data_IF_460173514106
#
_entry.id   IF_460173514106
#
_cell.length_a   1.000
_cell.length_b   1.000
_cell.length_c   1.000
_cell.angle_alpha   90.00
_cell.angle_beta   90.00
_cell.angle_gamma   90.00
#
_symmetry.space_group_name_H-M   'P 1'
#
loop_
_entity.id
_entity.type
_entity.pdbx_description
1 polymer ?
#
# COMPACT_ATOMS: atom_id res chain seq x y z
N UNK A 1 5.38 -19.92 0.59
CA UNK A 1 4.75 -18.84 0.20
C UNK A 1 4.89 -18.24 -0.63
N UNK A 2 3.96 -18.09 -1.92
CA UNK A 2 3.82 -17.61 -3.82
C UNK A 2 3.93 -15.62 -3.34
N UNK A 3 5.34 -15.35 -3.53
CA UNK A 3 5.30 -13.43 -3.30
C UNK A 3 4.70 -13.33 -4.31
N UNK A 4 5.36 -13.51 -5.73
CA UNK A 4 5.08 -13.19 -6.75
C UNK A 4 5.32 -14.00 -7.78
N UNK A 5 4.37 -14.34 -8.93
CA UNK A 5 4.45 -14.72 -10.40
C UNK A 5 4.69 -14.20 -11.55
N UNK A 6 5.92 -14.30 -12.48
CA UNK A 6 5.72 -13.92 -13.81
C UNK A 6 5.31 -14.83 -14.47
N UNK A 7 4.77 -14.54 -15.67
CA UNK A 7 4.60 -15.42 -16.72
C UNK A 7 3.34 -15.15 -17.56
N UNK A 8 3.27 -15.70 -18.41
CA UNK A 8 2.04 -15.69 -19.96
C UNK A 8 0.99 -15.90 -19.27
N UNK A 9 0.08 -14.78 -19.30
CA UNK A 9 -1.06 -15.09 -19.06
C UNK A 9 -2.13 -15.91 -20.07
N UNK A 10 -2.54 -17.06 -19.83
CA UNK A 10 -3.68 -17.92 -20.43
C UNK A 10 -4.69 -17.80 -20.41
N UNK A 11 -5.22 -17.55 -19.81
CA UNK A 11 -7.01 -16.94 -19.53
C UNK A 11 -6.78 -16.01 -18.60
N UNK A 12 -8.07 -14.96 -18.80
CA UNK A 12 -8.51 -13.63 -18.43
C UNK A 12 -9.80 -13.60 -18.49
N UNK A 13 -10.38 -13.18 -17.06
CA UNK A 13 -11.80 -12.87 -16.51
C UNK A 13 -11.34 -11.60 -15.82
N UNK A 14 -12.86 -11.40 -15.28
CA UNK A 14 -13.24 -9.85 -14.70
C UNK A 14 -12.83 -9.87 -13.48
N UNK A 15 -12.68 -11.14 -12.86
CA UNK A 15 -11.91 -10.40 -11.17
C UNK A 15 -10.77 -11.62 -11.09
N UNK A 16 -10.36 -12.21 -11.55
CA UNK A 16 -9.75 -13.40 -11.75
C UNK A 16 -8.53 -13.50 -13.32
N UNK A 17 -6.69 -14.40 -12.78
CA UNK A 17 -6.20 -14.06 -14.72
C UNK A 17 -5.76 -16.08 -14.16
N UNK A 18 -5.17 -16.56 -15.59
CA UNK A 18 -4.64 -17.57 -15.35
C UNK A 18 -3.35 -17.20 -15.76
N UNK A 19 -1.99 -17.44 -14.65
CA UNK A 19 -0.62 -16.66 -15.57
C UNK A 19 0.14 -18.45 -15.56
N UNK A 20 0.43 -19.30 -16.69
CA UNK A 20 1.07 -20.06 -16.62
C UNK A 20 3.05 -19.96 -17.05
N UNK A 21 3.50 -20.32 -14.89
CA UNK A 21 4.86 -19.86 -14.97
C UNK A 21 5.68 -21.55 -14.92
N UNK A 22 6.45 -22.20 -15.68
CA UNK A 22 7.09 -23.01 -16.18
C UNK A 22 6.29 -24.46 -16.40
N UNK A 23 4.68 -23.83 -17.03
CA UNK A 23 4.34 -24.88 -17.91
C UNK A 23 3.54 -25.25 -16.39
N UNK A 24 3.18 -24.60 -15.18
CA UNK A 24 1.83 -24.58 -14.49
C UNK A 24 1.45 -23.28 -14.35
N UNK A 25 -0.13 -23.82 -14.32
CA UNK A 25 -0.91 -22.44 -14.56
C UNK A 25 -1.29 -21.96 -13.73
N UNK A 26 -0.92 -21.11 -12.62
CA UNK A 26 -1.87 -20.50 -11.78
C UNK A 26 -3.31 -19.82 -11.84
N UNK A 27 -3.81 -20.33 -11.21
CA UNK A 27 -5.22 -19.45 -11.27
C UNK A 27 -5.01 -18.25 -10.04
N UNK A 28 -5.38 -16.94 -9.95
CA UNK A 28 -4.99 -15.95 -9.61
C UNK A 28 -6.22 -15.02 -9.49
N UNK A 29 -7.22 -14.84 -7.93
CA UNK A 29 -7.80 -13.78 -7.98
C UNK A 29 -7.49 -12.76 -7.93
N UNK A 30 -7.42 -11.70 -8.90
CA UNK A 30 -7.87 -10.38 -8.54
C UNK A 30 -9.01 -8.91 -8.39
N UNK A 31 -8.46 -8.02 -7.95
CA UNK A 31 -9.06 -6.86 -8.05
C UNK A 31 -9.75 -6.76 -9.30
N UNK A 32 -11.15 -6.25 -9.41
CA UNK A 32 -11.28 -5.92 -11.42
C UNK A 32 -10.48 -4.87 -12.11
N UNK A 33 -9.90 -4.18 -11.06
CA UNK A 33 -9.63 -2.66 -11.46
C UNK A 33 -7.67 -3.61 -12.26
N UNK A 34 -7.48 -4.49 -11.35
CA UNK A 34 -6.15 -5.20 -11.41
C UNK A 34 -6.56 -5.84 -12.58
N UNK A 35 -7.18 -7.07 -12.97
CA UNK A 35 -7.46 -7.78 -13.86
C UNK A 35 -7.83 -7.12 -15.15
N UNK A 36 -8.54 -5.60 -14.86
CA UNK A 36 -8.41 -4.72 -16.27
C UNK A 36 -7.09 -4.20 -16.70
N UNK A 37 -6.55 -4.06 -15.98
CA UNK A 37 -5.35 -3.41 -16.12
C UNK A 37 -4.58 -4.10 -17.11
N UNK A 38 -4.25 -5.46 -16.56
CA UNK A 38 -3.49 -6.53 -17.13
C UNK A 38 -3.78 -6.74 -18.85
N UNK A 39 -2.19 -6.93 -19.45
CA UNK A 39 -2.01 -7.53 -20.87
C UNK A 39 -2.82 -8.27 -21.01
N UNK A 40 -3.27 -8.52 -22.39
CA UNK A 40 -3.84 -9.21 -23.18
C UNK A 40 -3.38 -10.85 -22.52
N UNK A 41 -4.56 -12.39 -22.61
CA UNK A 41 -4.02 -13.35 -23.03
C UNK A 41 -3.01 -13.67 -24.49
N UNK A 42 -1.92 -14.09 -23.81
CA UNK A 42 -0.56 -14.74 -24.67
C UNK A 42 0.50 -13.63 -24.39
N UNK A 43 0.29 -12.43 -23.40
CA UNK A 43 1.35 -11.66 -22.98
C UNK A 43 1.86 -11.67 -21.75
N UNK A 44 3.45 -11.92 -21.72
CA UNK A 44 3.35 -11.52 -20.24
C UNK A 44 3.14 -10.69 -19.11
N UNK A 45 3.02 -11.12 -17.75
CA UNK A 45 2.65 -10.32 -16.46
C UNK A 45 3.15 -10.50 -15.57
N UNK A 46 3.44 -9.86 -14.36
CA UNK A 46 3.71 -10.19 -13.22
C UNK A 46 3.03 -9.91 -12.14
N UNK A 47 2.80 -10.51 -11.36
CA UNK A 47 1.33 -10.46 -9.98
C UNK A 47 2.48 -10.37 -8.86
N UNK A 48 2.40 -9.67 -7.99
CA UNK A 48 2.72 -9.66 -6.26
C UNK A 48 1.18 -10.62 -6.11
N UNK A 49 1.69 -11.66 -5.26
CA UNK A 49 0.32 -12.78 -4.45
C UNK A 49 0.59 -13.15 -3.48
N UNK A 50 -0.77 -13.25 -2.40
CA UNK A 50 -1.04 -13.54 -1.11
C UNK A 50 -1.66 -14.84 -1.41
N UNK A 51 -1.11 -15.86 -0.96
CA UNK A 51 -1.58 -16.96 -0.75
C UNK A 51 -2.42 -17.27 0.44
N UNK A 52 -3.85 -17.76 0.55
CA UNK A 52 -4.27 -18.01 1.73
C UNK A 52 -4.52 -19.77 1.68
N UNK A 53 -4.14 -20.07 2.68
CA UNK A 53 -4.48 -21.72 3.28
C UNK A 53 -5.31 -21.98 3.58
N UNK A 54 -6.68 -22.63 3.97
CA UNK A 54 -7.63 -23.14 4.60
C UNK A 54 -7.58 -24.90 4.37
N UNK A 55 -8.37 -25.38 5.60
CA UNK A 55 -8.87 -26.65 5.33
C UNK A 55 -9.51 -27.21 4.25
N UNK A 56 -10.28 -26.19 4.01
CA UNK A 56 -10.79 -27.01 2.98
C UNK A 56 -10.37 -25.91 1.42
N UNK A 57 -9.48 -25.28 1.05
CA UNK A 57 -8.94 -24.57 0.13
C UNK A 57 -7.74 -23.91 0.06
N UNK A 58 -7.25 -23.52 -0.76
CA UNK A 58 -6.09 -23.05 -1.14
C UNK A 58 -6.22 -22.11 -2.02
N UNK A 59 -6.43 -20.82 -2.14
CA UNK A 59 -6.40 -19.39 -3.17
C UNK A 59 -5.64 -18.69 -3.04
N UNK A 60 -4.94 -18.19 -4.12
CA UNK A 60 -3.97 -17.45 -4.54
C UNK A 60 -4.56 -16.23 -5.21
N UNK A 61 -4.31 -15.06 -4.51
CA UNK A 61 -4.59 -13.50 -5.01
C UNK A 61 -3.31 -12.59 -5.48
N UNK A 62 -4.20 -12.08 -6.22
CA UNK A 62 -3.11 -11.41 -7.29
C UNK A 62 -3.06 -10.05 -7.51
N UNK A 63 -1.56 -8.89 -7.53
CA UNK A 63 -1.88 -7.36 -7.12
C UNK A 63 -1.15 -6.74 -8.24
N UNK A 64 -0.92 -5.84 -8.83
CA UNK A 64 -0.36 -5.60 -10.01
C UNK A 64 1.01 -4.68 -9.63
N UNK A 65 0.70 -4.28 -7.97
CA UNK A 65 2.15 -3.38 -7.40
C UNK A 65 2.14 -4.31 -5.72
N UNK A 66 3.16 -4.11 -5.25
CA UNK A 66 3.11 -4.45 -4.24
C UNK A 66 2.68 -3.56 -2.90
N UNK A 67 2.40 -2.35 -3.08
CA UNK A 67 1.45 -1.88 -2.35
C UNK A 67 0.25 -2.22 -2.19
N UNK A 68 -0.38 -2.85 -3.86
CA UNK A 68 -1.91 -3.18 -3.10
C UNK A 68 -1.85 -4.27 -2.94
N UNK A 69 -0.62 -5.31 -2.70
CA UNK A 69 -0.37 -6.40 -1.99
C UNK A 69 -0.37 -6.31 -0.14
N UNK A 70 0.06 -5.25 0.37
CA UNK A 70 0.46 -4.91 1.05
C UNK A 70 -0.93 -4.13 1.73
N UNK A 71 -1.64 -3.23 1.28
CA UNK A 71 -2.77 -2.88 1.59
C UNK A 71 -4.31 -3.96 1.10
N UNK A 72 -4.24 -5.28 0.34
CA UNK A 72 -4.92 -6.51 0.85
C UNK A 72 -4.55 -6.87 1.85
N UNK A 73 -3.71 -7.02 2.20
CA UNK A 73 -3.11 -7.77 4.08
C UNK A 73 -3.69 -6.69 4.93
N UNK A 74 -3.52 -5.92 5.05
CA UNK A 74 -3.67 -5.00 6.05
C UNK A 74 -5.12 -5.15 6.20
N UNK A 75 -6.04 -4.92 5.06
CA UNK A 75 -7.54 -4.92 5.03
C UNK A 75 -8.34 -6.18 5.48
N UNK A 76 -7.90 -7.26 5.14
CA UNK A 76 -7.82 -8.77 5.32
C UNK A 76 -7.58 -9.08 7.19
N UNK A 77 -6.30 -8.38 8.03
CA UNK A 77 -6.31 -8.40 9.23
C UNK A 77 -7.49 -8.14 9.96
N UNK A 78 -8.30 -7.14 9.36
CA UNK A 78 -9.44 -6.74 10.24
C UNK A 78 -10.76 -7.73 10.41
N UNK A 79 -11.17 -7.72 11.57
CA UNK A 79 -12.05 -8.72 11.42
C UNK A 79 -13.63 -8.32 11.02
N UNK A 80 -14.11 -9.64 9.74
CA UNK A 80 -15.18 -9.44 9.68
C UNK A 80 -14.70 -9.01 7.88
N UNK A 81 -13.15 -8.54 8.25
CA UNK A 81 -12.83 -8.94 6.06
C UNK A 81 -12.46 -9.69 5.78
N UNK A 82 -13.22 -10.73 5.16
CA UNK A 82 -12.52 -11.50 4.58
C UNK A 82 -11.62 -11.44 2.93
N UNK A 83 -11.28 -12.07 1.95
CA UNK A 83 -10.49 -11.84 0.55
C UNK A 83 -11.39 -11.07 -0.27
N UNK A 84 -12.70 -11.61 -0.17
CA UNK A 84 -13.41 -11.49 -1.28
C UNK A 84 -13.65 -9.94 -0.98
N UNK A 85 -13.97 -9.28 0.41
CA UNK A 85 -14.30 -8.19 0.95
C UNK A 85 -13.03 -7.01 0.99
N UNK A 86 -11.61 -7.67 0.75
CA UNK A 86 -10.31 -6.85 0.57
C UNK A 86 -10.67 -7.01 -1.20
N UNK A 87 -10.88 -7.61 -1.90
CA UNK A 87 -10.77 -7.69 -3.17
C UNK A 87 -11.71 -6.45 -4.05
N UNK A 88 -12.62 -6.20 -2.68
CA UNK A 88 -13.88 -5.66 -3.24
C UNK A 88 -13.91 -4.21 -3.31
N UNK A 89 -13.20 -3.91 -2.07
CA UNK A 89 -12.14 -2.50 -1.52
C UNK A 89 -11.77 -2.67 -2.70
N UNK A 90 -10.15 -2.81 -2.85
CA UNK A 90 -9.09 -2.90 -3.99
C UNK A 90 -9.59 -2.57 -5.25
N UNK A 91 -11.16 -3.18 -5.64
CA UNK A 91 -11.38 -2.89 -6.94
C UNK A 91 -11.99 -2.01 -7.26
N UNK A 92 -12.27 -0.88 -6.13
CA UNK A 92 -12.84 0.32 -6.65
C UNK A 92 -12.56 1.95 -5.52
N UNK A 93 -10.82 1.32 -5.27
CA UNK A 93 -10.12 2.40 -4.75
C UNK A 93 -8.91 1.64 -4.51
N UNK A 94 -8.08 2.60 -4.89
CA UNK A 94 -6.46 2.50 -4.92
C UNK A 94 -6.10 2.42 -3.43
N UNK A 95 -4.69 1.96 -3.54
CA UNK A 95 -4.18 1.85 -1.94
C UNK A 95 -3.71 2.95 -1.32
N UNK A 96 -3.20 4.35 -1.48
CA UNK A 96 -3.30 5.80 -1.44
C UNK A 96 -5.00 6.32 -0.86
N UNK A 97 -5.73 5.86 -1.64
CA UNK A 97 -7.56 6.06 -1.15
C UNK A 97 -7.80 6.14 -0.41
N UNK A 98 -7.74 3.82 0.03
CA UNK A 98 -7.66 3.67 1.35
C UNK A 98 -6.98 4.42 2.78
N UNK A 99 -5.59 4.24 2.44
CA UNK A 99 -5.17 5.16 3.23
C UNK A 99 -5.61 6.38 4.06
N UNK A 100 -5.78 7.04 2.86
CA UNK A 100 -6.54 8.60 3.19
C UNK A 100 -7.79 8.71 3.76
N UNK A 101 -8.77 7.74 3.39
CA UNK A 101 -10.12 7.05 3.93
C UNK A 101 -9.65 7.16 5.30
N UNK A 102 -8.96 6.23 5.66
CA UNK A 102 -8.77 5.39 7.38
C UNK A 102 -7.79 7.00 7.95
N UNK A 103 -7.02 7.65 7.33
CA UNK A 103 -6.44 8.50 8.24
C UNK A 103 -7.53 9.76 8.41
N UNK A 104 -8.28 10.01 7.79
CA UNK A 104 -9.38 10.90 7.68
C UNK A 104 -10.82 10.90 8.60
N UNK A 105 -10.71 9.35 8.85
CA UNK A 105 -12.09 8.82 9.67
C UNK A 105 -13.05 8.68 8.51
N UNK A 106 -12.81 8.90 7.24
CA UNK A 106 -14.07 8.33 6.34
C UNK A 106 -14.44 6.92 5.77
N UNK A 107 -15.36 6.86 7.07
CA UNK A 107 -15.62 5.32 6.78
C UNK A 107 -16.86 5.13 6.11
N UNK A 108 -17.32 6.51 5.13
CA UNK A 108 -18.33 6.30 4.01
C UNK A 108 -17.76 6.10 2.83
N UNK A 109 -16.21 6.45 2.34
CA UNK A 109 -15.79 6.14 1.04
C UNK A 109 -15.74 4.44 0.83
N UNK A 110 -15.63 3.51 2.11
CA UNK A 110 -15.46 2.20 1.79
C UNK A 110 -16.78 1.63 1.30
N UNK A 111 -18.49 2.26 1.58
CA UNK A 111 -19.00 2.02 1.01
C UNK A 111 -19.59 0.95 -0.35
N UNK A 112 -18.52 2.17 -1.35
CA UNK A 112 -18.31 1.60 -2.19
C UNK A 112 -17.92 0.57 -2.88
N UNK A 113 -17.26 -0.10 -1.76
CA UNK A 113 -17.14 -1.69 -2.23
C UNK A 113 -18.40 -2.69 -1.62
N UNK A 114 -18.78 -3.48 -2.88
CA UNK A 114 -19.43 -4.55 -2.45
C UNK A 114 -19.08 -5.59 -1.17
N UNK A 115 -20.03 -5.84 -0.27
CA UNK A 115 -19.99 -6.18 0.81
C UNK A 115 -19.52 -5.63 2.42
N UNK A 116 -19.49 -4.12 2.20
CA UNK A 116 -19.02 -3.42 2.56
C UNK A 116 -19.93 -2.63 3.52
N UNK A 117 -20.74 -2.92 4.63
CA UNK A 117 -21.75 -2.54 5.10
C UNK A 117 -20.94 -1.15 6.51
N UNK A 118 -22.06 -0.56 6.70
CA UNK A 118 -22.05 0.94 7.32
C UNK A 118 -21.23 0.18 8.58
N UNK A 119 -21.38 -1.10 9.41
CA UNK A 119 -20.67 -1.33 10.70
C UNK A 119 -19.13 -1.75 10.86
N UNK A 120 -18.71 -2.56 8.84
CA UNK A 120 -17.65 -3.08 8.85
C UNK A 120 -16.99 -2.07 8.14
N UNK A 121 -17.19 -0.55 7.42
CA UNK A 121 -16.79 0.19 6.91
C UNK A 121 -15.40 1.52 8.42
N UNK A 122 -17.02 1.43 9.16
CA UNK A 122 -16.36 2.01 10.61
C UNK A 122 -15.30 0.85 11.73
N UNK A 123 -15.37 -0.48 11.77
CA UNK A 123 -14.35 -1.02 12.21
C UNK A 123 -13.17 -1.17 11.36
N UNK A 124 -13.45 -1.34 9.97
CA UNK A 124 -11.62 -1.24 9.18
C UNK A 124 -11.31 0.13 9.66
N UNK A 125 -12.34 1.46 9.22
CA UNK A 125 -10.92 2.59 10.20
C UNK A 125 -10.59 2.46 11.51
N UNK A 126 -11.63 2.33 12.32
CA UNK A 126 -11.05 2.33 13.86
C UNK A 126 -9.42 1.35 13.97
N UNK A 127 -10.10 0.38 13.79
CA UNK A 127 -9.14 -1.12 13.48
C UNK A 127 -7.61 -0.79 12.87
N UNK A 128 -7.65 0.19 11.78
CA UNK A 128 -6.69 0.54 10.78
C UNK A 128 -5.42 1.93 10.75
N UNK A 129 -6.58 2.81 11.81
CA UNK A 129 -6.23 4.05 12.06
C UNK A 129 -4.82 4.19 12.84
N UNK A 130 -4.63 3.29 13.77
CA UNK A 130 -2.98 3.20 14.65
C UNK A 130 -2.06 2.94 13.77
N UNK A 131 -2.27 1.51 12.40
CA UNK A 131 -1.89 1.15 12.26
C UNK A 131 -1.14 1.78 11.05
N UNK A 132 -2.22 2.74 10.19
CA UNK A 132 -1.46 4.10 9.30
C UNK A 132 -0.84 4.81 9.66
N UNK A 133 -1.46 5.21 11.15
CA UNK A 133 -0.58 6.26 11.73
C UNK A 133 1.04 6.20 12.04
N UNK A 134 0.96 4.84 12.36
CA UNK A 134 2.47 4.80 12.63
C UNK A 134 3.59 4.04 11.16
N UNK A 135 2.65 4.48 10.31
CA UNK A 135 3.82 4.06 9.00
C UNK A 135 3.68 3.04 8.80
N UNK A 136 2.85 2.08 9.58
CA UNK A 136 2.85 -0.02 9.29
C UNK A 136 2.28 0.42 8.03
N UNK A 137 2.18 0.71 6.95
CA UNK A 137 2.58 0.19 5.32
C UNK A 137 3.60 0.57 4.87
N UNK A 138 4.35 -0.52 5.15
CA UNK A 138 5.67 -0.77 4.32
C UNK A 138 5.27 -0.78 2.37
N UNK A 139 5.43 0.13 1.91
CA UNK A 139 5.15 0.16 0.41
C UNK A 139 4.25 1.57 0.07
N UNK A 140 3.08 1.97 0.96
CA UNK A 140 2.15 3.35 0.80
C UNK A 140 3.04 4.32 1.50
N UNK A 141 3.39 4.97 0.81
CA UNK A 141 4.11 6.36 1.29
C UNK A 141 3.12 7.24 1.33
N UNK A 142 2.17 7.47 2.71
CA UNK A 142 1.70 8.31 2.73
C UNK A 142 2.31 10.41 2.32
N UNK A 143 3.24 10.29 2.22
CA UNK A 143 3.75 11.52 1.95
C UNK A 143 3.73 11.59 0.17
N UNK A 144 3.24 10.58 -0.40
CA UNK A 144 3.03 10.87 -1.99
C UNK A 144 1.21 11.56 -2.38
N UNK A 145 0.71 10.93 -0.80
CA UNK A 145 -0.99 11.28 -1.35
C UNK A 145 -1.10 12.99 -1.11
N UNK A 146 0.22 13.39 -0.39
CA UNK A 146 0.05 15.27 0.14
C UNK A 146 0.70 15.87 -1.23
N UNK A 147 1.30 15.16 -2.01
CA UNK A 147 2.25 15.55 -3.15
C UNK A 147 1.34 16.30 -4.65
N UNK A 148 0.52 15.45 -4.48
CA UNK A 148 -0.24 15.62 -5.79
C UNK A 148 -1.08 17.42 -6.39
N UNK A 149 -0.42 18.42 -5.66
CA UNK A 149 -0.38 19.69 -5.07
C UNK A 149 0.91 20.25 -4.44
N UNK A 150 2.02 19.77 -4.63
CA UNK A 150 3.54 20.51 -3.38
C UNK A 150 4.28 19.86 -4.93
N UNK A 151 5.18 21.00 -4.88
CA UNK A 151 6.45 21.39 -5.68
C UNK A 151 7.29 20.66 -4.76
N UNK A 152 8.44 19.61 -5.99
CA UNK A 152 9.49 19.05 -6.06
C UNK A 152 10.31 19.28 -4.80
N UNK A 153 10.28 20.35 -4.12
CA UNK A 153 11.22 20.29 -2.80
C UNK A 153 10.51 20.11 -1.89
N UNK A 154 9.34 19.78 -1.60
CA UNK A 154 8.55 19.18 -0.42
C UNK A 154 9.02 17.21 -0.08
N UNK A 155 9.24 17.18 -1.28
CA UNK A 155 9.47 15.34 -1.38
C UNK A 155 10.98 15.09 -0.55
N UNK A 156 11.88 16.34 -0.70
CA UNK A 156 12.97 16.13 -0.53
C UNK A 156 13.34 15.75 1.34
N UNK A 157 12.11 17.19 1.74
CA UNK A 157 11.92 17.27 2.86
C UNK A 157 11.28 15.98 4.42
N UNK A 158 10.13 15.56 3.49
CA UNK A 158 9.27 14.27 3.73
C UNK A 158 11.06 13.07 3.86
N UNK A 159 11.72 12.53 2.97
CA UNK A 159 12.62 11.93 2.62
C UNK A 159 13.33 11.63 4.28
N UNK A 160 13.88 12.97 4.26
CA UNK A 160 14.95 13.33 5.04
C UNK A 160 14.44 13.06 6.21
N UNK A 161 13.21 13.00 6.83
CA UNK A 161 12.46 13.58 8.26
C UNK A 161 12.65 11.81 8.27
N UNK A 162 11.99 10.96 7.38
CA UNK A 162 11.81 9.40 7.18
C UNK A 162 13.32 8.92 7.80
N UNK A 163 14.18 8.88 7.02
CA UNK A 163 15.33 8.61 7.15
C UNK A 163 15.65 8.71 8.91
N UNK A 164 15.88 10.29 9.46
CA UNK A 164 15.90 10.47 10.48
C UNK A 164 15.48 9.68 11.42
N UNK A 165 14.28 8.95 11.15
CA UNK A 165 13.18 8.59 12.03
C UNK A 165 13.70 7.14 12.17
N UNK A 166 14.06 6.59 11.46
CA UNK A 166 14.57 5.05 10.82
C UNK A 166 16.32 5.18 11.80
N UNK A 167 16.94 6.35 12.30
CA UNK A 167 17.83 6.02 12.53
C UNK A 167 18.05 6.58 14.11
N UNK A 168 16.42 6.36 14.66
CA UNK A 168 16.16 6.56 16.18
C UNK A 168 16.06 7.97 16.82
N UNK A 169 15.99 9.03 15.91
CA UNK A 169 15.04 10.11 16.27
C UNK A 169 13.48 9.98 16.29
N UNK A 170 13.06 11.15 17.35
CA UNK A 170 11.71 11.48 17.51
C UNK A 170 11.19 11.86 15.94
N UNK A 171 10.29 11.82 15.78
CA UNK A 171 9.15 12.46 14.36
C UNK A 171 9.22 14.25 14.75
N UNK A 172 9.04 14.67 15.52
CA UNK A 172 8.75 16.17 15.82
C UNK A 172 10.52 16.37 15.74
N UNK A 173 11.49 15.67 16.47
CA UNK A 173 12.50 16.49 16.31
C UNK A 173 13.47 16.10 14.86
N UNK A 174 12.91 15.63 14.19
CA UNK A 174 13.38 15.34 13.28
C UNK A 174 12.62 16.34 11.97
N UNK A 175 11.57 16.48 12.58
CA UNK A 175 10.75 17.57 11.09
C UNK A 175 11.42 19.04 12.09
N UNK A 176 11.65 19.62 13.36
CA UNK A 176 12.18 20.71 14.07
C UNK A 176 13.27 20.84 13.28
N UNK A 177 14.23 19.45 12.80
CA UNK A 177 15.81 19.79 12.41
C UNK A 177 15.97 20.01 10.94
N UNK A 178 14.57 19.61 9.94
CA UNK A 178 14.67 19.30 8.54
C UNK A 178 14.24 20.44 8.18
N UNK A 179 13.03 21.04 9.21
CA UNK A 179 12.21 22.31 8.99
C UNK A 179 13.23 24.22 8.78
N UNK A 180 14.54 23.79 9.03
CA UNK A 180 15.61 24.96 9.54
C UNK A 180 16.56 24.77 8.18
N UNK A 181 16.39 23.79 7.15
CA UNK A 181 17.36 23.61 6.17
C UNK A 181 16.50 24.04 4.96
N UNK A 182 17.18 24.37 4.18
CA UNK A 182 16.52 25.09 2.59
C UNK A 182 15.79 23.62 1.70
N UNK A 183 14.81 23.48 1.63
CA UNK A 183 14.09 22.06 0.95
C UNK A 183 14.28 21.72 -0.06
N UNK A 184 15.39 23.01 -0.76
CA UNK A 184 15.76 22.54 -2.59
C UNK A 184 17.15 21.73 -2.77
N UNK A 185 17.80 21.42 -1.52
CA UNK A 185 18.90 20.82 -1.47
C UNK A 185 18.68 19.35 -1.75
N UNK A 186 19.53 18.53 -2.21
CA UNK A 186 19.26 16.82 -2.47
C UNK A 186 19.06 16.21 -0.96
N UNK A 187 18.34 15.44 -0.93
CA UNK A 187 18.04 14.68 0.40
C UNK A 187 19.27 13.86 1.27
N UNK A 188 19.95 13.72 0.40
CA UNK A 188 21.17 13.45 1.28
C UNK A 188 22.33 14.45 2.53
N UNK A 189 22.22 15.72 1.67
CA UNK A 189 22.50 16.91 2.36
C UNK A 189 21.71 17.41 3.50
N UNK A 190 20.37 17.33 3.38
CA UNK A 190 19.65 17.81 4.11
C UNK A 190 19.39 17.09 5.46
N UNK A 191 19.49 15.16 5.18
CA UNK A 191 19.81 14.60 6.68
C UNK A 191 21.12 14.76 7.26
N UNK A 192 22.63 15.10 6.33
CA UNK A 192 23.77 15.37 7.10
C UNK A 192 23.80 16.82 7.41
N UNK A 193 23.02 17.82 7.12
CA UNK A 193 22.92 18.97 7.66
C UNK A 193 22.28 18.54 9.35
N UNK A 194 21.19 17.99 9.19
CA UNK A 194 19.81 17.87 10.07
C UNK A 194 21.03 17.11 11.18
N UNK A 195 21.43 16.32 10.97
CA UNK A 195 22.16 15.47 11.71
C UNK A 195 23.61 16.10 12.23
N UNK A 196 23.71 17.36 11.95
CA UNK A 196 24.78 18.06 12.73
C UNK A 196 24.34 18.94 13.41
N UNK A 197 23.58 19.87 12.89
CA UNK A 197 22.42 20.62 13.77
C UNK A 197 21.80 19.79 15.16
N UNK A 198 21.53 18.34 15.07
CA UNK A 198 21.43 17.83 16.24
C UNK A 198 22.10 17.35 16.95
N UNK A 199 23.51 17.01 16.80
CA UNK A 199 24.95 16.71 17.18
C UNK A 199 25.14 17.93 18.15
N UNK A 200 24.95 18.85 17.91
CA UNK A 200 25.27 20.36 18.50
C UNK A 200 24.98 20.07 19.77
N UNK A 201 23.56 19.92 20.22
CA UNK A 201 22.78 19.98 21.13
C UNK A 201 22.86 19.24 22.02
N UNK A 202 24.33 18.35 22.49
CA UNK A 202 24.33 17.27 23.52
C UNK A 202 24.96 17.86 24.16
#
# INVERSE_FOLDING_TARGET
MIYSLTGKIIKKNLNAVVVSCGGVGYYVQCPTSVAGALPGVGREATLYTVMSVTENDISLYGFATEEQQSCFELLTAVSGVGPKVGLAILSVMEPDRVALAISAGDHKAFKAASGVGPKLAQRIVLELKDKVAKGFVDGINLEDVGAATAAPAAQGAGQAIAALVSLGYSQSEAALAVSKIDASLPVEEIIKLALRGMAGRR
#
